data_IF_226683690717
#
_entry.id   IF_226683690717
#
_cell.length_a   1.000
_cell.length_b   1.000
_cell.length_c   1.000
_cell.angle_alpha   90.00
_cell.angle_beta   90.00
_cell.angle_gamma   90.00
#
_symmetry.space_group_name_H-M   'P 1'
#
loop_
_entity.id
_entity.type
_entity.pdbx_description
1 polymer ?
#
# COMPACT_ATOMS: atom_id res chain seq x y z
N UNK A 1 -23.95 11.02 -11.27
CA UNK A 1 -22.93 11.54 -10.04
C UNK A 1 -22.97 12.84 -10.13
N UNK A 2 -23.10 13.52 -8.90
CA UNK A 2 -22.75 15.05 -8.77
C UNK A 2 -21.74 15.34 -8.17
N UNK A 3 -21.37 16.92 -8.31
CA UNK A 3 -19.79 17.19 -7.72
C UNK A 3 -19.62 16.80 -6.17
N UNK A 4 -20.36 16.50 -5.67
CA UNK A 4 -20.03 16.46 -3.95
C UNK A 4 -19.34 14.56 -3.99
N UNK A 5 -19.75 13.98 -4.82
CA UNK A 5 -19.71 12.56 -5.16
C UNK A 5 -18.60 12.77 -5.59
N UNK A 6 -18.21 13.57 -6.81
CA UNK A 6 -16.69 13.15 -7.60
C UNK A 6 -15.71 14.00 -6.71
N UNK A 7 -15.90 14.87 -5.30
CA UNK A 7 -14.87 15.34 -4.87
C UNK A 7 -14.49 14.05 -3.99
N UNK A 8 -15.08 13.61 -3.14
CA UNK A 8 -15.25 12.60 -2.42
C UNK A 8 -14.53 11.50 -2.96
N UNK A 9 -14.70 11.16 -4.31
CA UNK A 9 -14.12 10.31 -5.33
C UNK A 9 -12.49 10.56 -4.77
N UNK A 10 -12.51 12.13 -5.65
CA UNK A 10 -10.97 12.36 -5.37
C UNK A 10 -10.25 12.67 -4.10
N UNK A 11 -10.94 12.55 -3.28
CA UNK A 11 -9.92 12.48 -2.14
C UNK A 11 -9.50 11.19 -2.13
N UNK A 12 -10.86 9.96 -2.06
CA UNK A 12 -10.34 8.43 -1.67
C UNK A 12 -9.40 8.20 -2.59
N UNK A 13 -9.22 8.64 -3.87
CA UNK A 13 -8.20 8.05 -4.58
C UNK A 13 -7.15 8.76 -4.19
N UNK A 14 -6.80 9.71 -4.19
CA UNK A 14 -5.78 10.71 -3.18
C UNK A 14 -5.10 10.18 -2.51
N UNK A 15 -6.40 9.19 -1.29
CA UNK A 15 -5.83 8.28 -0.10
C UNK A 15 -5.26 7.10 -0.63
N UNK A 16 -5.88 6.36 -1.50
CA UNK A 16 -5.52 4.59 -2.12
C UNK A 16 -3.56 5.58 -2.36
N UNK A 17 -3.62 6.20 -3.74
CA UNK A 17 -2.31 6.29 -4.31
C UNK A 17 -1.55 7.09 -3.43
N UNK A 18 -1.70 7.71 -2.25
CA UNK A 18 -0.73 8.31 -1.04
C UNK A 18 -0.52 9.62 -1.88
N UNK A 19 -1.22 10.19 -2.75
CA UNK A 19 -0.71 11.60 -3.15
C UNK A 19 -1.15 12.71 -2.16
N UNK A 20 -0.51 13.42 -1.18
CA UNK A 20 -0.69 14.41 0.00
C UNK A 20 -1.39 15.84 -0.61
N UNK A 21 -0.73 15.88 -1.85
CA UNK A 21 -0.90 17.17 -2.38
C UNK A 21 -2.58 17.81 -2.99
N UNK A 22 -2.44 16.33 -3.48
CA UNK A 22 -4.25 15.55 -4.20
C UNK A 22 -5.20 15.89 -2.88
N UNK A 23 -4.89 15.26 -1.49
CA UNK A 23 -5.77 15.15 -0.64
C UNK A 23 -5.87 16.91 0.00
N UNK A 24 -5.16 17.41 -0.06
CA UNK A 24 -4.88 18.85 0.40
C UNK A 24 -5.79 19.61 -0.50
N UNK A 25 -5.54 19.30 -1.62
CA UNK A 25 -6.61 19.79 -2.64
C UNK A 25 -7.90 19.64 -3.09
N UNK A 26 -8.87 18.07 -2.40
CA UNK A 26 -10.14 17.57 -3.23
C UNK A 26 -10.76 18.16 -1.42
N UNK A 27 -10.28 17.84 -0.26
CA UNK A 27 -10.72 17.92 0.78
C UNK A 27 -11.41 19.11 1.00
N UNK A 28 -10.49 20.35 0.57
CA UNK A 28 -11.70 21.41 0.75
C UNK A 28 -12.86 21.54 0.09
N UNK A 29 -12.13 21.36 -1.66
CA UNK A 29 -13.17 21.22 -2.02
C UNK A 29 -14.63 20.73 -1.90
N UNK A 30 -14.28 19.16 -1.49
CA UNK A 30 -15.72 18.69 -1.13
C UNK A 30 -16.17 19.33 0.25
N UNK A 31 -15.71 19.84 1.01
CA UNK A 31 -16.35 20.69 2.49
C UNK A 31 -17.16 21.92 1.27
N UNK A 32 -16.27 22.77 0.76
CA UNK A 32 -16.88 23.40 -0.12
C UNK A 32 -18.29 23.18 -0.92
N UNK A 33 -18.37 21.64 -1.33
CA UNK A 33 -19.64 21.07 -1.98
C UNK A 33 -20.66 20.76 -1.03
N UNK A 34 -20.43 21.06 0.49
CA UNK A 34 -21.31 20.01 1.91
C UNK A 34 -20.40 19.21 2.09
N UNK A 35 -19.77 18.41 2.40
CA UNK A 35 -18.77 17.58 2.78
C UNK A 35 -18.80 17.44 4.12
N UNK A 36 -19.39 17.02 5.14
CA UNK A 36 -19.26 16.51 6.98
C UNK A 36 -18.18 16.01 6.90
N UNK A 37 -17.13 16.63 8.58
CA UNK A 37 -16.35 15.73 8.86
C UNK A 37 -16.65 13.82 8.73
N UNK A 38 -17.56 13.59 8.56
CA UNK A 38 -18.23 11.90 9.43
C UNK A 38 -18.06 11.73 7.49
N UNK A 39 -18.79 12.10 6.36
CA UNK A 39 -18.52 11.52 5.10
C UNK A 39 -16.96 11.61 4.97
N UNK A 40 -16.04 12.35 5.42
CA UNK A 40 -14.92 12.20 5.14
C UNK A 40 -14.23 10.79 6.03
N UNK A 41 -14.19 10.90 6.73
CA UNK A 41 -14.15 9.52 7.87
C UNK A 41 -14.47 8.47 7.16
N UNK A 42 -15.65 8.39 6.87
CA UNK A 42 -16.48 7.13 5.81
C UNK A 42 -15.85 6.80 4.08
N UNK A 43 -15.29 7.95 3.65
CA UNK A 43 -14.26 7.76 2.77
C UNK A 43 -12.56 7.20 3.07
N UNK A 44 -12.54 7.79 4.48
CA UNK A 44 -11.01 7.08 4.77
C UNK A 44 -11.29 5.68 5.52
N UNK A 45 -12.19 5.18 6.11
CA UNK A 45 -12.24 3.93 6.40
C UNK A 45 -12.66 2.93 5.57
N UNK A 46 -12.44 3.33 4.24
CA UNK A 46 -13.34 2.13 3.00
C UNK A 46 -12.09 2.26 2.42
N UNK A 47 -10.87 3.45 2.16
CA UNK A 47 -10.19 3.24 1.22
C UNK A 47 -8.88 3.19 1.89
N UNK A 48 -8.28 3.32 3.45
CA UNK A 48 -7.47 2.47 3.96
C UNK A 48 -7.31 0.89 3.86
N UNK A 49 -7.98 0.38 4.20
CA UNK A 49 -8.02 -1.03 3.78
C UNK A 49 -7.87 -1.13 2.46
N UNK A 50 -7.67 -0.77 1.20
CA UNK A 50 -7.49 -1.06 -0.17
C UNK A 50 -6.04 -0.56 -0.33
N UNK A 51 -5.69 1.01 0.19
CA UNK A 51 -4.67 1.16 0.13
C UNK A 51 -3.52 0.33 0.74
N UNK A 52 -3.65 0.15 1.79
CA UNK A 52 -2.90 -1.23 2.82
C UNK A 52 -2.58 -2.75 2.06
N UNK A 53 -3.39 -3.14 1.76
CA UNK A 53 -3.71 -4.60 1.15
C UNK A 53 -3.31 -4.22 -0.12
N UNK A 54 -3.15 -3.51 -0.58
CA UNK A 54 -2.19 -2.99 -2.64
C UNK A 54 -0.84 -2.97 -2.22
N UNK A 55 -0.41 -2.38 -1.00
CA UNK A 55 0.49 -2.23 -0.65
C UNK A 55 0.93 -3.41 -0.14
N UNK A 56 0.78 -4.12 0.56
CA UNK A 56 0.94 -5.82 1.18
C UNK A 56 1.24 -6.75 -0.49
N UNK A 57 0.71 -6.81 -0.60
CA UNK A 57 0.70 -7.24 -1.98
C UNK A 57 1.21 -7.58 -2.87
N UNK A 58 2.22 -6.07 -3.14
CA UNK A 58 3.56 -5.67 -4.01
C UNK A 58 4.42 -5.80 -3.48
N UNK A 59 4.92 -6.10 -2.18
CA UNK A 59 5.65 -5.96 -1.56
C UNK A 59 5.89 -7.28 -1.28
N UNK A 60 4.66 -9.05 -1.47
CA UNK A 60 5.00 -9.91 -1.29
C UNK A 60 5.02 -10.44 -2.86
N UNK A 61 4.76 -9.87 -3.64
CA UNK A 61 4.96 -10.04 -5.00
C UNK A 61 6.22 -9.88 -5.59
N UNK A 62 6.71 -8.81 -5.25
CA UNK A 62 7.97 -8.45 -5.40
C UNK A 62 9.07 -9.25 -4.65
N UNK A 63 8.72 -9.90 -3.18
CA UNK A 63 9.51 -10.85 -2.98
C UNK A 63 9.46 -12.14 -3.53
N UNK A 64 8.40 -12.32 -4.12
CA UNK A 64 8.19 -13.65 -5.08
C UNK A 64 8.92 -13.20 -6.03
N UNK A 65 9.14 -12.64 -6.99
CA UNK A 65 9.99 -12.22 -7.88
C UNK A 65 11.47 -12.55 -7.72
N UNK A 66 12.04 -11.85 -6.39
CA UNK A 66 13.38 -11.47 -6.57
C UNK A 66 13.67 -12.88 -5.14
N UNK A 67 13.13 -13.65 -5.11
CA UNK A 67 13.38 -14.82 -4.01
C UNK A 67 13.70 -16.01 -4.96
N UNK A 68 12.48 -16.34 -6.22
CA UNK A 68 13.16 -17.15 -7.45
C UNK A 68 14.66 -17.34 -8.22
N UNK A 69 15.27 -16.04 -7.35
CA UNK A 69 16.47 -16.28 -8.17
C UNK A 69 17.09 -16.24 -7.22
N UNK A 70 17.71 -16.58 -5.82
CA UNK A 70 18.56 -17.55 -5.15
C UNK A 70 18.10 -18.89 -4.57
N UNK A 71 18.78 -19.85 -4.74
CA UNK A 71 19.02 -21.44 -4.47
C UNK A 71 19.45 -22.08 -5.26
N UNK A 72 21.16 -21.75 -6.08
CA UNK A 72 22.13 -22.86 -5.84
C UNK A 72 22.56 -22.52 -5.25
N UNK A 73 23.02 -22.93 -3.92
CA UNK A 73 23.65 -22.44 -3.00
C UNK A 73 24.75 -24.00 -2.51
N UNK A 74 25.59 -24.36 -3.80
CA UNK A 74 26.00 -25.59 -3.46
C UNK A 74 26.85 -25.25 -1.69
N UNK A 75 26.32 -26.16 -0.77
CA UNK A 75 26.42 -26.23 0.32
C UNK A 75 28.20 -26.95 -0.10
N UNK A 76 29.26 -26.66 0.05
CA UNK A 76 30.67 -27.37 -0.27
C UNK A 76 30.31 -27.77 1.81
N UNK A 77 30.50 -28.74 2.25
CA UNK A 77 30.74 -29.56 3.41
C UNK A 77 31.68 -29.79 3.05
N UNK A 78 33.14 -28.74 3.68
CA UNK A 78 34.15 -29.52 4.48
C UNK A 78 33.89 -29.83 5.76
N UNK A 79 33.77 -31.38 5.67
CA UNK A 79 33.57 -32.18 6.81
C UNK A 79 35.19 -32.13 7.52
N UNK A 80 35.33 -31.07 8.35
CA UNK A 80 36.30 -31.13 8.80
C UNK A 80 36.37 -32.34 10.37
N UNK A 81 36.36 -33.64 9.83
CA UNK A 81 37.14 -35.08 11.06
C UNK A 81 37.87 -34.42 11.25
N UNK A 82 38.07 -33.28 12.84
CA UNK A 82 39.17 -33.83 13.19
C UNK A 82 39.90 -35.28 14.19
N UNK A 83 40.73 -36.06 13.57
CA UNK A 83 40.66 -37.31 14.36
C UNK A 83 42.41 -36.47 14.82
N UNK A 84 42.20 -36.47 16.72
CA UNK A 84 43.64 -36.80 16.97
C UNK A 84 43.38 -37.95 18.35
N UNK A 85 43.74 -38.78 18.16
CA UNK A 85 44.08 -40.12 19.01
C UNK A 85 44.17 -41.08 18.67
#
# INVERSE_FOLDING_TARGET
>A
MNELTKELIQAAAAVAVGCTSCLEYHVPKARGLGATDADLQEVLALVRPVKLTATMKMDEFSEEIFTSKKTELDVVTEASSGGCC
#
